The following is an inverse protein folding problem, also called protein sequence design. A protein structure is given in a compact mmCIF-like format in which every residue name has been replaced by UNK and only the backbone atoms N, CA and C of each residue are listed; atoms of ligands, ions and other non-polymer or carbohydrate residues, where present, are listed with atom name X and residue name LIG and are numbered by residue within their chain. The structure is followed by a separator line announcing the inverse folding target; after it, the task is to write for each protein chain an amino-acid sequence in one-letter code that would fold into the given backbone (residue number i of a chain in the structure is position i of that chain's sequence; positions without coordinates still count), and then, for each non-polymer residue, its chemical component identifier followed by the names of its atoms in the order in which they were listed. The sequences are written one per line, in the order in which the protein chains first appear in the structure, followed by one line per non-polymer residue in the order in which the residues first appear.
data_IF_497484387793
#
_entry.id   IF_497484387793
#
_cell.length_a   1.000
_cell.length_b   1.000
_cell.length_c   1.000
_cell.angle_alpha   90.00
_cell.angle_beta   90.00
_cell.angle_gamma   90.00
#
_symmetry.space_group_name_H-M   'P 1'
#
loop_
_entity.id
_entity.type
_entity.pdbx_description
1 polymer ?
#
# COMPACT_ATOMS: atom_id res chain seq x y z
N UNK A 1 -7.49 17.88 -21.94
CA UNK A 1 -7.31 17.12 -20.66
C UNK A 1 -6.23 18.31 -20.37
N UNK A 2 -5.93 18.01 -19.03
CA UNK A 2 -4.48 18.54 -18.26
C UNK A 2 -4.47 17.73 -16.77
N UNK A 3 -3.11 17.98 -16.52
CA UNK A 3 -3.00 17.52 -14.99
C UNK A 3 -2.33 18.38 -14.12
N UNK A 4 -2.72 19.01 -13.03
CA UNK A 4 -2.36 19.97 -11.96
C UNK A 4 -2.00 19.35 -10.56
N UNK A 5 -1.35 19.97 -9.85
CA UNK A 5 -0.89 19.34 -8.63
C UNK A 5 -2.29 19.85 -7.69
N UNK A 6 -2.79 20.97 -7.55
CA UNK A 6 -4.00 21.57 -7.12
C UNK A 6 -5.11 21.51 -7.37
N UNK A 7 -5.42 21.85 -8.59
CA UNK A 7 -6.44 21.66 -9.54
C UNK A 7 -6.18 23.67 -10.07
N UNK A 8 -7.12 24.13 -10.75
CA UNK A 8 -7.11 25.24 -11.38
C UNK A 8 -7.60 26.53 -10.24
N UNK A 9 -8.51 25.91 -9.42
CA UNK A 9 -8.71 26.99 -8.60
C UNK A 9 -8.67 26.96 -6.87
N UNK A 10 -8.58 27.96 -5.86
CA UNK A 10 -8.44 27.64 -4.90
C UNK A 10 -6.58 28.22 -4.23
N UNK A 11 -6.44 28.33 -3.59
CA UNK A 11 -5.39 29.18 -2.66
C UNK A 11 -4.21 28.43 -2.67
N UNK A 12 -3.85 27.41 -3.46
CA UNK A 12 -2.50 26.74 -3.76
C UNK A 12 -2.80 26.43 -5.59
N UNK A 13 -3.73 26.95 -6.39
CA UNK A 13 -3.78 26.89 -8.20
C UNK A 13 -2.51 27.63 -8.55
N UNK A 14 -1.90 28.06 -8.09
CA UNK A 14 -0.61 28.86 -8.36
C UNK A 14 0.73 28.57 -7.52
N UNK A 15 0.75 27.74 -6.62
CA UNK A 15 1.75 27.13 -5.63
C UNK A 15 2.55 26.22 -6.65
N UNK A 16 3.62 26.04 -6.37
CA UNK A 16 4.55 25.13 -7.25
C UNK A 16 4.91 23.89 -6.17
N UNK A 17 4.67 22.75 -6.50
CA UNK A 17 4.34 21.43 -5.80
C UNK A 17 5.10 20.36 -6.82
N UNK A 18 5.51 19.20 -6.07
CA UNK A 18 6.01 17.78 -6.76
C UNK A 18 4.60 17.08 -5.56
N UNK A 19 4.55 15.47 -6.14
CA UNK A 19 3.93 14.67 -5.44
C UNK A 19 4.25 14.65 -3.80
N UNK A 20 4.98 14.74 -3.45
CA UNK A 20 5.23 14.52 -2.08
C UNK A 20 4.60 16.16 -1.38
N UNK A 21 4.44 17.23 -1.94
CA UNK A 21 3.39 17.86 -1.45
C UNK A 21 1.50 17.29 -1.99
N UNK A 22 1.59 16.85 -2.81
CA UNK A 22 0.28 16.69 -2.65
C UNK A 22 -0.42 15.47 -1.95
N UNK A 23 0.53 14.32 -1.87
CA UNK A 23 0.02 13.47 -0.94
C UNK A 23 0.35 13.57 0.21
N UNK A 24 0.88 14.56 0.84
CA UNK A 24 1.46 15.38 2.02
C UNK A 24 -0.24 15.70 1.99
N UNK A 25 -0.48 16.40 1.53
CA UNK A 25 -2.18 17.63 1.60
C UNK A 25 -3.53 16.23 1.77
N UNK A 26 -3.03 14.97 0.78
CA UNK A 26 -4.57 14.02 0.73
C UNK A 26 -4.21 13.27 2.04
N UNK A 27 -3.66 13.40 2.81
CA UNK A 27 -3.10 12.37 4.29
C UNK A 27 -2.62 11.33 3.94
N UNK A 28 -2.37 10.65 2.52
CA UNK A 28 -1.96 9.64 2.07
C UNK A 28 -0.02 9.13 2.24
N UNK A 29 0.60 10.58 2.86
CA UNK A 29 2.11 10.16 3.25
C UNK A 29 2.26 9.68 4.57
N UNK A 30 1.34 10.48 5.49
CA UNK A 30 1.05 10.13 6.75
C UNK A 30 0.65 8.60 6.68
N UNK A 31 0.39 7.75 6.16
CA UNK A 31 -0.02 6.36 6.27
C UNK A 31 0.92 5.18 6.05
N UNK A 32 2.20 6.16 5.20
CA UNK A 32 3.36 5.18 4.29
C UNK A 32 4.57 5.66 5.86
N UNK A 33 4.95 4.31 6.31
CA UNK A 33 6.33 4.14 6.66
C UNK A 33 6.55 3.29 7.65
N UNK A 34 7.22 3.58 8.67
CA UNK A 34 7.88 2.68 9.78
C UNK A 34 7.36 3.14 11.52
N UNK A 35 7.31 2.73 11.99
CA UNK A 35 7.07 2.79 13.59
C UNK A 35 7.76 3.91 14.26
N UNK A 36 7.67 4.81 14.52
CA UNK A 36 9.10 5.91 15.12
C UNK A 36 10.34 6.25 14.21
N UNK A 37 10.15 6.19 12.65
CA UNK A 37 10.12 7.34 12.23
C UNK A 37 9.31 8.15 11.08
N UNK A 38 9.99 8.78 10.38
CA UNK A 38 9.18 10.19 9.87
C UNK A 38 8.64 9.22 8.42
N UNK A 39 7.24 9.51 8.01
CA UNK A 39 6.83 9.39 6.73
C UNK A 39 7.87 9.09 5.21
N UNK A 40 7.41 8.08 5.02
CA UNK A 40 8.26 7.55 3.66
C UNK A 40 8.01 7.74 2.32
N UNK A 41 8.31 8.63 1.90
CA UNK A 41 8.39 9.09 0.10
C UNK A 41 7.98 7.90 -0.72
N UNK A 42 7.16 7.28 -1.12
CA UNK A 42 6.82 6.38 -2.22
C UNK A 42 7.21 6.51 -3.54
N UNK A 43 8.40 7.11 -3.81
CA UNK A 43 8.52 7.47 -5.05
C UNK A 43 7.79 9.15 -5.59
N UNK A 44 7.31 9.21 -6.78
CA UNK A 44 6.29 9.83 -7.30
C UNK A 44 5.68 9.21 -7.72
N UNK A 45 5.12 7.77 -7.31
CA UNK A 45 3.81 6.78 -8.09
C UNK A 45 2.61 7.29 -7.68
N UNK A 46 2.29 7.56 -6.33
CA UNK A 46 0.81 8.09 -6.13
C UNK A 46 0.45 9.10 -6.58
N UNK A 47 0.76 10.51 -6.49
CA UNK A 47 0.74 11.93 -7.15
C UNK A 47 0.61 11.93 -8.25
N UNK A 48 1.81 11.74 -8.77
CA UNK A 48 2.58 12.03 -10.48
C UNK A 48 1.67 10.92 -11.29
N UNK A 49 1.89 9.29 -10.75
CA UNK A 49 1.44 8.69 -12.01
C UNK A 49 -0.56 7.92 -11.31
N UNK A 50 -0.43 7.69 -9.78
CA UNK A 50 -1.38 7.28 -9.77
C UNK A 50 -2.70 7.93 -10.04
N UNK A 51 -2.90 9.26 -8.82
CA UNK A 51 -3.44 9.88 -8.91
C UNK A 51 -3.41 11.16 -10.08
N UNK A 52 -2.76 11.39 -10.18
CA UNK A 52 -2.27 12.25 -12.01
C UNK A 52 -2.67 11.63 -13.18
N UNK A 53 -1.43 11.39 -13.81
CA UNK A 53 -1.42 10.62 -14.94
C UNK A 53 -2.33 9.15 -15.51
N UNK A 54 -2.84 8.30 -14.87
CA UNK A 54 -3.41 7.32 -14.92
C UNK A 54 -5.02 7.94 -14.66
N UNK A 55 -5.41 8.79 -13.81
CA UNK A 55 -6.28 8.95 -13.86
C UNK A 55 -6.61 10.48 -14.93
N UNK A 56 -5.72 11.15 -15.24
CA UNK A 56 -6.07 11.97 -16.82
C UNK A 56 -6.65 10.90 -17.99
N UNK A 57 -5.56 9.98 -17.64
CA UNK A 57 -5.95 8.68 -18.89
C UNK A 57 -7.15 8.09 -18.87
N UNK A 58 -7.99 7.42 -17.84
CA UNK A 58 -8.99 7.24 -17.50
C UNK A 58 -10.09 8.30 -18.35
N UNK A 59 -9.98 9.84 -17.26
CA UNK A 59 -10.58 10.86 -17.67
C UNK A 59 -11.09 10.85 -19.02
N UNK A 60 -9.96 11.13 -19.77
CA UNK A 60 -10.06 11.26 -21.29
C UNK A 60 -10.12 10.28 -22.13
N UNK A 61 -10.29 9.03 -21.76
CA UNK A 61 -10.91 8.28 -22.75
C UNK A 61 -12.65 8.11 -22.31
N UNK A 62 -12.94 8.34 -20.69
CA UNK A 62 -14.45 8.58 -20.59
C UNK A 62 -15.07 10.03 -21.23
N UNK A 63 -14.22 11.13 -21.10
CA UNK A 63 -14.68 11.89 -22.49
C UNK A 63 -15.01 11.96 -23.71
N UNK A 64 -14.22 11.20 -24.71
CA UNK A 64 -14.14 10.39 -25.36
C UNK A 64 -15.57 9.62 -25.93
N UNK A 65 -15.45 9.17 -24.73
CA UNK A 65 -16.64 8.00 -24.80
C UNK A 65 -18.05 8.91 -24.85
N UNK A 66 -18.43 9.59 -23.59
CA UNK A 66 -19.12 10.98 -23.88
C UNK A 66 -19.60 11.46 -25.15
N UNK A 67 -17.88 11.93 -25.83
CA UNK A 67 -18.30 12.82 -27.21
C UNK A 67 -19.03 11.99 -28.03
N UNK A 68 -19.22 10.66 -27.97
CA UNK A 68 -19.67 9.77 -29.26
C UNK A 68 -21.16 9.73 -28.85
N UNK A 69 -21.48 10.18 -27.66
CA UNK A 69 -23.01 9.95 -27.72
C UNK A 69 -23.07 11.47 -27.82
N UNK A 70 -22.83 12.23 -26.81
CA UNK A 70 -23.76 13.71 -26.86
C UNK A 70 -23.37 14.70 -28.04
N UNK A 71 -22.07 14.19 -28.86
CA UNK A 71 -21.64 15.28 -29.73
C UNK A 71 -20.41 16.32 -29.26
N UNK A 72 -20.43 16.08 -27.94
CA UNK A 72 -20.08 17.60 -27.10
C UNK A 72 -18.57 16.80 -26.33
N UNK A 73 -17.81 18.30 -26.54
CA UNK A 73 -16.28 17.76 -25.64
C UNK A 73 -16.47 18.94 -24.26
N UNK A 74 -15.57 18.27 -23.71
CA UNK A 74 -15.06 18.64 -21.97
C UNK A 74 -13.96 19.07 -21.88
N UNK A 75 -13.74 19.46 -20.97
CA UNK A 75 -12.21 19.65 -20.23
C UNK A 75 -12.26 18.97 -19.21
N UNK A 76 -11.18 17.91 -18.97
CA UNK A 76 -10.86 16.62 -17.96
C UNK A 76 -9.44 17.48 -17.26
N UNK A 77 -10.00 17.91 -15.72
CA UNK A 77 -8.68 18.78 -15.25
C UNK A 77 -8.22 17.45 -14.24
N UNK A 78 -7.71 16.55 -13.93
CA UNK A 78 -7.10 15.66 -13.34
C UNK A 78 -5.93 16.41 -12.77
N UNK A 79 -6.03 17.15 -10.87
CA UNK A 79 -5.54 17.60 -10.04
C UNK A 79 -5.10 15.95 -9.22
N UNK A 80 -3.97 16.05 -8.95
CA UNK A 80 -2.79 15.20 -8.14
C UNK A 80 -3.52 15.16 -6.68
N UNK A 81 -3.81 16.34 -5.91
CA UNK A 81 -4.36 16.13 -4.74
C UNK A 81 -5.26 15.35 -4.53
N UNK A 82 -6.23 15.44 -5.48
CA UNK A 82 -7.89 14.79 -5.63
C UNK A 82 -7.93 13.06 -5.89
N UNK A 83 -6.92 13.30 -7.09
CA UNK A 83 -6.60 11.93 -7.08
C UNK A 83 -6.02 10.70 -6.32
N UNK A 84 -4.85 11.69 -5.34
CA UNK A 84 -4.45 11.35 -4.26
C UNK A 84 -5.40 10.71 -3.06
N UNK A 85 -6.54 11.49 -3.05
CA UNK A 85 -7.38 12.03 -2.07
C UNK A 85 -8.39 10.53 -2.53
N UNK A 86 -8.55 10.71 -4.14
CA UNK A 86 -9.56 8.95 -4.28
C UNK A 86 -8.90 7.78 -4.09
N UNK A 87 -7.37 7.86 -4.46
CA UNK A 87 -6.70 6.36 -3.80
C UNK A 87 -7.28 5.83 -2.45
N UNK A 88 -7.17 6.96 -1.53
CA UNK A 88 -7.67 6.74 0.20
C UNK A 88 -8.50 6.30 0.19
N UNK A 89 -10.01 6.53 -0.70
CA UNK A 89 -11.25 5.98 -0.14
C UNK A 89 -11.66 4.99 0.13
N UNK A 90 -10.37 3.83 0.40
CA UNK A 90 -10.38 2.67 1.20
C UNK A 90 -10.41 2.86 2.80
N UNK A 91 -8.87 3.84 2.38
CA UNK A 91 -8.35 3.74 4.19
C UNK A 91 -9.01 5.25 5.03
N UNK A 92 -9.86 5.92 4.17
CA UNK A 92 -10.98 7.19 4.86
C UNK A 92 -12.02 6.58 5.08
N UNK A 93 -12.67 5.40 4.55
CA UNK A 93 -14.06 4.35 4.64
C UNK A 93 -13.93 3.81 6.01
N UNK A 94 -12.40 2.60 6.21
CA UNK A 94 -11.96 2.09 7.55
C UNK A 94 -11.79 3.50 8.59
N UNK A 95 -11.03 3.99 8.33
CA UNK A 95 -11.08 5.30 9.46
C UNK A 95 -12.28 5.91 9.85
N UNK A 96 -13.24 6.10 8.87
CA UNK A 96 -14.92 6.67 9.34
C UNK A 96 -15.22 5.38 10.27
N UNK A 97 -14.89 4.21 10.02
CA UNK A 97 -15.73 2.99 10.66
C UNK A 97 -15.12 2.91 12.11
N UNK A 98 -13.94 3.84 12.37
CA UNK A 98 -13.01 3.84 13.73
C UNK A 98 -12.10 2.05 13.67
N UNK A 99 -11.97 1.63 12.66
CA UNK A 99 -11.25 0.28 12.50
C UNK A 99 -9.48 1.05 12.04
N UNK A 100 -9.36 1.80 11.24
CA UNK A 100 -8.02 2.77 11.04
C UNK A 100 -7.43 3.42 12.11
N UNK A 101 -6.11 3.12 12.93
CA UNK A 101 -5.65 3.89 13.99
C UNK A 101 -4.21 5.01 13.29
N UNK A 102 -4.57 6.54 13.24
CA UNK A 102 -3.68 7.39 13.14
C UNK A 102 -1.91 7.49 13.11
N UNK A 103 -1.76 6.17 13.27
CA UNK A 103 -0.64 5.79 14.11
C UNK A 103 0.39 4.79 12.81
N UNK A 104 2.00 5.22 12.18
CA UNK A 104 2.14 4.36 11.27
C UNK A 104 2.76 3.16 11.77
N UNK A 105 2.53 2.27 10.81
CA UNK A 105 2.49 0.82 11.12
C UNK A 105 2.16 -0.01 12.32
N UNK A 106 0.29 0.23 12.28
CA UNK A 106 -0.38 0.01 13.46
C UNK A 106 -1.62 -0.45 12.87
N UNK A 107 -1.98 -0.72 11.59
CA UNK A 107 -2.95 -1.28 10.82
C UNK A 107 -2.33 -2.13 9.77
N UNK A 108 -3.59 -3.38 9.32
CA UNK A 108 -3.34 -4.71 9.00
C UNK A 108 -2.89 -3.92 7.31
N UNK A 109 -2.78 -3.21 6.71
CA UNK A 109 -2.28 -3.43 5.30
C UNK A 109 -1.13 -2.13 5.55
N UNK A 110 -0.65 -1.77 6.57
CA UNK A 110 0.79 -0.67 6.34
C UNK A 110 2.11 -1.45 7.13
N UNK A 111 1.75 -2.61 7.15
CA UNK A 111 2.89 -3.13 7.86
C UNK A 111 2.76 -3.52 9.03
N UNK A 112 1.99 -2.94 9.50
CA UNK A 112 1.50 -3.09 11.21
C UNK A 112 1.16 -4.75 11.70
N UNK A 113 0.59 -5.35 10.82
CA UNK A 113 0.44 -6.83 10.73
C UNK A 113 1.32 -8.04 10.91
N UNK A 114 1.48 -9.03 11.24
CA UNK A 114 2.69 -9.93 11.23
C UNK A 114 2.63 -10.48 9.42
N UNK A 115 0.93 -10.56 9.13
CA UNK A 115 0.52 -11.37 8.15
C UNK A 115 0.64 -10.63 6.83
N UNK A 116 0.93 -9.10 7.21
CA UNK A 116 0.97 -8.09 5.90
C UNK A 116 2.36 -7.27 5.84
N UNK A 117 3.35 -7.63 5.53
CA UNK A 117 5.03 -7.03 5.50
C UNK A 117 6.45 -7.80 5.00
N UNK A 118 6.95 -6.99 4.78
CA UNK A 118 8.16 -7.40 4.65
C UNK A 118 9.16 -8.30 5.56
N UNK A 119 10.23 -9.26 5.49
CA UNK A 119 10.84 -9.79 6.18
C UNK A 119 12.31 -10.15 5.71
N UNK A 120 13.41 -9.60 6.30
CA UNK A 120 14.53 -10.17 5.92
C UNK A 120 14.96 -11.62 5.87
N UNK A 121 15.64 -12.23 5.22
CA UNK A 121 15.82 -13.66 5.15
C UNK A 121 17.32 -13.71 5.35
N UNK A 122 17.99 -14.71 5.57
CA UNK A 122 19.35 -14.82 6.01
C UNK A 122 20.42 -14.66 5.71
N UNK A 123 20.17 -14.13 3.80
CA UNK A 123 21.18 -13.55 3.05
C UNK A 123 20.85 -11.98 2.59
N UNK A 124 20.36 -11.20 3.77
CA UNK A 124 19.62 -10.17 3.78
C UNK A 124 19.51 -9.61 2.71
N UNK A 125 18.56 -10.58 1.94
CA UNK A 125 17.59 -10.13 0.95
C UNK A 125 15.72 -10.16 1.53
N UNK A 126 15.09 -9.89 1.00
CA UNK A 126 13.58 -9.61 1.77
C UNK A 126 12.90 -10.37 0.53
N UNK A 127 11.28 -10.70 1.33
CA UNK A 127 10.15 -10.99 1.11
C UNK A 127 9.23 -10.34 1.20
N UNK A 128 8.24 -10.84 0.93
CA UNK A 128 6.91 -10.10 1.07
C UNK A 128 5.76 -11.52 1.29
N UNK A 129 5.25 -10.89 2.42
CA UNK A 129 3.66 -11.80 2.92
C UNK A 129 2.56 -10.86 3.08
N UNK A 130 1.43 -11.25 2.50
CA UNK A 130 0.11 -10.90 2.49
C UNK A 130 -0.97 -11.80 2.48
N UNK A 131 -0.96 -12.50 3.63
CA UNK A 131 -1.97 -13.81 4.22
C UNK A 131 -3.12 -13.11 5.20
N UNK A 132 -3.59 -12.63 4.73
CA UNK A 132 -5.07 -11.55 5.15
C UNK A 132 -5.89 -12.90 5.32
N UNK A 133 -6.16 -13.92 4.11
CA UNK A 133 -8.02 -14.23 4.84
C UNK A 133 -7.69 -15.50 5.44
N UNK A 134 -7.99 -16.08 6.33
CA UNK A 134 -7.77 -17.03 7.43
C UNK A 134 -7.28 -18.61 6.23
N UNK A 135 -7.45 -18.89 5.12
CA UNK A 135 -7.36 -20.17 4.38
C UNK A 135 -5.77 -20.00 4.09
N UNK A 136 -5.28 -18.65 4.07
CA UNK A 136 -4.28 -18.42 3.03
C UNK A 136 -3.36 -17.89 4.77
N UNK A 137 -3.44 -17.66 5.59
CA UNK A 137 -2.57 -17.38 6.73
C UNK A 137 -2.48 -19.01 7.35
N UNK A 138 -3.34 -19.86 7.17
CA UNK A 138 -3.29 -21.07 7.90
C UNK A 138 -2.04 -22.01 7.32
N UNK A 139 -2.16 -21.77 5.41
CA UNK A 139 -1.42 -22.35 4.77
C UNK A 139 -0.03 -21.93 5.10
N UNK A 140 -0.03 -20.62 4.84
CA UNK A 140 1.81 -19.99 5.45
C UNK A 140 2.00 -20.49 6.98
N UNK A 141 1.05 -20.90 7.95
CA UNK A 141 1.40 -21.77 9.42
C UNK A 141 1.97 -23.44 9.26
N UNK A 142 1.41 -23.79 8.16
CA UNK A 142 1.75 -24.72 7.76
C UNK A 142 2.81 -25.22 7.16
N UNK A 143 3.26 -24.52 6.20
CA UNK A 143 4.61 -23.65 5.53
C UNK A 143 5.89 -24.04 6.27
N UNK A 144 5.57 -22.64 7.40
CA UNK A 144 6.29 -22.12 7.83
C UNK A 144 6.13 -22.83 9.59
N UNK A 145 7.43 -22.63 10.37
CA UNK A 145 7.41 -23.23 11.86
C UNK A 145 5.95 -22.86 12.85
N UNK A 146 5.25 -22.13 12.60
CA UNK A 146 4.51 -21.02 13.52
C UNK A 146 3.31 -21.90 14.00
N UNK A 147 3.83 -23.25 15.00
CA UNK A 147 3.14 -23.63 15.87
C UNK A 147 2.29 -23.09 16.93
N UNK A 148 3.12 -22.08 17.43
CA UNK A 148 2.86 -21.13 18.58
C UNK A 148 1.84 -20.73 18.26
N UNK A 149 0.88 -21.63 20.14
CA UNK A 149 -0.57 -20.40 19.58
C UNK A 149 -0.58 -19.28 20.10
N UNK A 150 0.32 -18.16 19.94
CA UNK A 150 0.49 -16.79 19.69
C UNK A 150 -0.23 -16.62 17.88
N UNK A 151 -0.36 -17.44 17.25
CA UNK A 151 -0.43 -17.11 15.85
C UNK A 151 -1.91 -17.72 15.84
N UNK A 152 -2.65 -18.08 17.00
CA UNK A 152 -4.32 -18.69 16.41
C UNK A 152 -4.94 -17.19 16.51
N UNK A 153 -4.41 -16.45 17.01
CA UNK A 153 -5.40 -15.32 16.95
C UNK A 153 -5.05 -14.34 15.83
N UNK A 154 -5.11 -14.48 14.57
CA UNK A 154 -4.11 -13.68 13.18
C UNK A 154 -4.69 -12.25 13.90
N UNK A 155 -5.71 -11.74 14.18
CA UNK A 155 -6.52 -10.52 13.86
C UNK A 155 -6.38 -9.79 15.41
N UNK A 156 -6.11 -10.11 16.23
CA UNK A 156 -5.65 -9.57 17.37
C UNK A 156 -4.55 -8.62 17.54
N UNK A 157 -5.06 -6.82 17.38
CA UNK A 157 -3.67 -6.39 16.89
C UNK A 157 -3.01 -6.27 17.93
N UNK A 158 -3.11 -6.83 19.33
CA UNK A 158 -2.20 -6.59 20.40
C UNK A 158 -1.02 -7.21 20.55
N UNK A 159 -1.08 -8.63 20.20
CA UNK A 159 -0.40 -9.34 19.85
C UNK A 159 0.57 -9.19 18.52
N UNK A 160 0.26 -8.29 17.59
CA UNK A 160 0.99 -8.05 16.24
C UNK A 160 2.15 -8.08 16.41
N UNK A 161 3.03 -7.21 17.44
CA UNK A 161 4.32 -7.12 17.56
C UNK A 161 5.22 -8.20 17.67
N UNK A 162 4.34 -9.09 18.51
CA UNK A 162 5.11 -10.66 19.22
C UNK A 162 5.37 -11.43 18.13
N UNK A 163 4.24 -11.52 17.32
CA UNK A 163 4.23 -12.72 16.18
C UNK A 163 4.81 -12.16 15.15
N UNK A 164 5.45 -10.87 14.59
CA UNK A 164 6.21 -9.90 14.16
C UNK A 164 7.34 -10.52 14.48
N UNK A 165 7.73 -10.15 15.88
CA UNK A 165 9.14 -10.37 16.40
C UNK A 165 9.03 -11.90 15.94
N UNK A 166 8.76 -12.98 16.34
CA UNK A 166 8.66 -14.45 16.19
C UNK A 166 9.22 -15.05 14.43
N UNK A 167 8.08 -13.85 13.51
CA UNK A 167 8.04 -13.89 12.18
C UNK A 167 9.38 -13.88 11.55
N UNK A 168 10.20 -12.47 12.09
CA UNK A 168 11.62 -12.06 11.59
C UNK A 168 12.36 -13.45 11.86
N UNK A 169 12.45 -13.79 13.03
CA UNK A 169 13.27 -14.81 13.82
C UNK A 169 12.83 -16.40 12.64
N UNK A 170 11.84 -15.96 12.25
CA UNK A 170 12.08 -17.45 11.62
C UNK A 170 12.22 -17.40 9.75
N UNK A 171 11.96 -15.92 9.44
CA UNK A 171 12.49 -15.63 8.24
C UNK A 171 13.95 -15.64 7.89
N UNK A 172 14.60 -15.06 9.09
CA UNK A 172 15.64 -15.12 8.86
C UNK A 172 16.83 -16.40 8.90
N UNK A 173 16.27 -17.89 9.21
CA UNK A 173 16.70 -18.93 9.25
C UNK A 173 16.79 -20.00 7.74
N UNK A 174 16.66 -19.24 6.68
CA UNK A 174 16.96 -19.28 5.17
C UNK A 174 16.71 -18.26 4.52
N UNK A 175 17.57 -18.43 3.07
CA UNK A 175 18.00 -17.43 2.43
C UNK A 175 16.39 -17.36 1.65
N UNK A 176 16.49 -15.92 0.73
CA UNK A 176 15.66 -15.94 0.01
C UNK A 176 15.05 -16.93 -1.14
N UNK A 177 16.08 -17.44 -1.80
CA UNK A 177 16.06 -18.25 -2.85
C UNK A 177 15.35 -19.83 -2.19
N UNK A 178 15.82 -20.36 -0.38
CA UNK A 178 14.91 -21.19 0.23
C UNK A 178 13.67 -20.90 -0.08
N UNK A 179 13.20 -19.71 0.22
CA UNK A 179 11.67 -19.86 0.73
C UNK A 179 11.12 -19.13 -0.65
N UNK A 180 11.68 -18.97 -1.73
CA UNK A 180 11.21 -19.07 -2.75
C UNK A 180 10.60 -20.66 -3.03
N UNK A 181 11.74 -21.11 -2.98
CA UNK A 181 11.49 -22.83 -3.30
C UNK A 181 10.30 -23.61 -2.46
N UNK A 182 10.43 -22.86 -1.16
CA UNK A 182 8.78 -23.34 -0.63
C UNK A 182 7.84 -22.91 -0.48
N UNK A 183 7.40 -21.38 -1.31
CA UNK A 183 5.91 -20.17 -1.13
C UNK A 183 5.65 -19.75 -2.42
N UNK A 184 6.77 -20.12 -3.50
CA UNK A 184 6.20 -19.64 -5.05
C UNK A 184 5.12 -20.79 -5.49
N UNK A 185 4.10 -20.23 -5.91
CA UNK A 185 3.09 -20.97 -6.61
C UNK A 185 1.58 -21.68 -5.72
N UNK A 186 2.06 -21.03 -4.52
CA UNK A 186 1.65 -21.36 -3.29
C UNK A 186 0.08 -20.23 -3.40
N UNK A 187 -0.84 -20.63 -2.57
CA UNK A 187 -2.05 -19.74 -2.04
C UNK A 187 -1.63 -18.83 -0.78
N UNK A 188 -0.13 -18.25 -0.62
CA UNK A 188 0.30 -18.17 1.04
C UNK A 188 0.27 -15.92 0.75
N UNK A 189 0.19 -16.02 -0.76
CA UNK A 189 0.20 -14.59 -1.15
C UNK A 189 1.63 -13.89 -0.73
N UNK A 190 2.63 -14.82 -1.37
CA UNK A 190 4.22 -14.66 -0.94
C UNK A 190 4.59 -14.22 -2.09
N UNK A 191 5.63 -13.19 -2.14
CA UNK A 191 7.32 -13.06 -3.24
C UNK A 191 8.29 -12.24 -2.54
N UNK A 192 9.32 -12.59 -3.70
CA UNK A 192 10.57 -12.29 -3.10
C UNK A 192 10.65 -10.75 -3.62
N UNK A 193 11.54 -9.91 -2.59
CA UNK A 193 11.53 -8.57 -2.95
C UNK A 193 12.57 -8.52 -3.99
N UNK A 194 12.46 -8.00 -5.21
CA UNK A 194 13.55 -8.15 -6.35
C UNK A 194 14.09 -6.63 -6.47
N UNK A 195 15.27 -6.86 -6.85
CA UNK A 195 15.93 -5.27 -7.24
C UNK A 195 15.56 -4.93 -8.65
N UNK A 196 15.81 -4.20 -9.44
CA UNK A 196 15.36 -3.54 -10.51
C UNK A 196 17.04 -4.46 -11.65
N UNK A 197 17.38 -5.14 -11.38
CA UNK A 197 19.02 -5.35 -11.48
C UNK A 197 18.59 -7.18 -11.81
#
# INVERSE_FOLDING_TARGET
GRMTGWGQEGPLAYAAGHDINYISLSGVLSTIGRPGSPPVPPLNLIGDFGGGGMLLALGLVSALLETKSSGEGQVVDASMVDGSALLMTMIYNIRGMGFWKDSLGSNFVDGGAHFYDTYECKDSKFISIASIEPKFYQLLREITPLKDPIFDNQLKRESWPEQKKALKEIFLQKTQQEWCELMEGTDICFAPVLSMA
#
